data_IF_695632872599
#
_entry.id   IF_695632872599
#
_cell.length_a   1.000
_cell.length_b   1.000
_cell.length_c   1.000
_cell.angle_alpha   90.00
_cell.angle_beta   90.00
_cell.angle_gamma   90.00
#
_symmetry.space_group_name_H-M   'P 1'
#
loop_
_entity.id
_entity.type
_entity.pdbx_description
1 polymer ?
#
# COMPACT_ATOMS: atom_id res chain seq x y z
N UNK A 1 11.57 34.23 21.12
CA UNK A 1 10.93 33.87 20.08
C UNK A 1 9.64 35.24 19.95
N UNK A 2 9.48 35.48 18.91
CA UNK A 2 8.51 35.89 18.59
C UNK A 2 7.57 35.18 18.26
N UNK A 3 5.64 35.76 18.50
CA UNK A 3 4.59 35.11 17.92
C UNK A 3 4.87 34.56 16.55
N UNK A 4 5.11 35.34 15.88
CA UNK A 4 5.32 34.58 14.50
C UNK A 4 6.42 33.55 14.14
N UNK A 5 7.54 33.06 15.20
CA UNK A 5 8.07 32.34 15.24
C UNK A 5 7.33 30.99 15.41
N UNK A 6 6.33 30.96 16.75
CA UNK A 6 5.86 30.02 17.50
C UNK A 6 4.77 29.50 16.52
N UNK A 7 3.95 30.43 15.31
CA UNK A 7 3.15 29.73 14.47
C UNK A 7 3.72 29.30 13.40
N UNK A 8 4.74 29.76 13.07
CA UNK A 8 5.71 28.58 11.95
C UNK A 8 6.10 27.40 12.66
N UNK A 9 6.35 27.56 13.45
CA UNK A 9 6.85 25.88 14.50
C UNK A 9 5.68 24.85 14.18
N UNK A 10 4.13 25.47 14.76
CA UNK A 10 3.66 24.89 14.79
C UNK A 10 2.83 24.21 13.51
N UNK A 11 2.85 25.19 12.38
CA UNK A 11 2.52 24.79 11.23
C UNK A 11 3.71 23.72 9.85
N UNK A 12 5.01 24.16 10.73
CA UNK A 12 5.50 23.05 10.23
C UNK A 12 5.85 21.42 10.94
N UNK A 13 4.80 21.42 12.36
CA UNK A 13 4.66 20.53 13.07
C UNK A 13 3.37 19.68 12.24
N UNK A 14 2.22 20.44 12.22
CA UNK A 14 1.31 19.76 11.73
C UNK A 14 1.33 19.50 10.18
N UNK A 15 2.50 20.47 9.33
CA UNK A 15 2.59 19.27 8.03
C UNK A 15 3.35 18.22 8.31
N UNK A 16 4.34 18.09 9.25
CA UNK A 16 5.37 17.10 9.67
C UNK A 16 4.69 15.57 10.12
N UNK A 17 3.73 15.98 10.89
CA UNK A 17 2.35 14.99 11.21
C UNK A 17 1.53 14.65 10.27
N UNK A 18 1.18 15.34 9.39
CA UNK A 18 0.20 14.77 8.41
C UNK A 18 0.90 13.50 7.66
N UNK A 19 2.10 14.31 7.00
CA UNK A 19 2.87 13.55 6.05
C UNK A 19 3.51 12.07 6.26
N UNK A 20 3.60 11.98 8.25
CA UNK A 20 3.89 10.24 8.61
C UNK A 20 2.62 9.69 9.03
N UNK A 21 1.54 10.33 9.77
CA UNK A 21 0.54 9.50 10.01
C UNK A 21 -0.08 8.70 9.28
N UNK A 22 -0.38 8.81 8.10
CA UNK A 22 -1.13 7.85 7.05
C UNK A 22 -0.18 6.52 6.67
N UNK A 23 0.73 6.31 7.32
CA UNK A 23 1.76 4.90 7.33
C UNK A 23 1.08 4.13 8.26
N UNK A 24 0.44 4.42 9.31
CA UNK A 24 -0.12 3.51 10.83
C UNK A 24 -1.83 3.29 9.96
N UNK A 25 -2.65 3.59 8.96
CA UNK A 25 -3.88 2.89 9.18
C UNK A 25 -3.60 2.03 7.64
N UNK A 26 -3.28 0.54 8.14
CA UNK A 26 -2.56 -0.09 7.18
C UNK A 26 -4.28 -0.53 6.57
N UNK A 27 -5.64 -0.64 5.91
CA UNK A 27 -6.94 -0.42 5.63
C UNK A 27 -6.82 -2.14 4.92
N UNK A 28 -6.42 -2.99 5.71
CA UNK A 28 -6.75 -4.49 4.80
C UNK A 28 -8.26 -4.69 4.61
N UNK A 29 -8.15 -5.33 3.70
CA UNK A 29 -9.91 -5.77 3.07
C UNK A 29 -10.17 -6.95 4.04
N UNK A 30 -11.35 -7.15 4.62
CA UNK A 30 -11.93 -7.84 5.44
C UNK A 30 -11.52 -9.27 5.75
N UNK A 31 -11.27 -9.74 4.40
CA UNK A 31 -10.42 -11.06 4.05
C UNK A 31 -9.45 -11.52 4.50
N UNK A 32 -8.61 -10.18 4.01
CA UNK A 32 -7.34 -10.32 4.69
C UNK A 32 -7.17 -10.48 5.95
N UNK A 33 -8.21 -9.52 6.60
CA UNK A 33 -8.33 -9.95 8.24
C UNK A 33 -8.66 -11.20 8.85
N UNK A 34 -9.78 -11.72 8.41
CA UNK A 34 -10.11 -13.16 8.19
C UNK A 34 -9.48 -13.84 7.95
N UNK A 35 -8.34 -14.25 7.24
CA UNK A 35 -7.70 -15.47 6.76
C UNK A 35 -6.47 -15.07 6.61
N UNK A 36 -6.21 -14.22 7.31
CA UNK A 36 -4.49 -13.51 7.94
C UNK A 36 -3.35 -14.13 6.54
N UNK A 37 -3.82 -13.81 5.23
CA UNK A 37 -3.09 -13.66 4.18
C UNK A 37 -2.97 -12.13 3.54
N UNK A 38 -2.08 -12.27 2.49
CA UNK A 38 -1.94 -10.91 1.49
C UNK A 38 -2.15 -11.20 0.71
N UNK A 39 -2.82 -10.18 -0.15
CA UNK A 39 -3.15 -10.35 -1.72
C UNK A 39 -2.85 -11.10 -2.73
N UNK A 40 -1.13 -11.32 -2.50
CA UNK A 40 -0.35 -12.07 -3.60
C UNK A 40 -0.65 -13.61 -3.33
N UNK A 41 -1.34 -13.92 -2.46
CA UNK A 41 -2.04 -15.39 -2.03
C UNK A 41 -3.08 -15.74 -2.83
N UNK A 42 -4.11 -15.07 -3.02
CA UNK A 42 -4.96 -14.91 -4.43
C UNK A 42 -5.23 -14.48 -5.89
N UNK A 43 -4.32 -13.45 -5.91
CA UNK A 43 -4.04 -12.63 -6.67
C UNK A 43 -2.86 -13.15 -7.63
N UNK A 44 -2.65 -13.60 -9.09
CA UNK A 44 -1.55 -13.83 -9.63
C UNK A 44 -0.83 -12.34 -9.84
N UNK A 45 0.42 -12.35 -10.20
CA UNK A 45 1.37 -11.70 -10.25
C UNK A 45 1.10 -11.05 -11.44
N UNK A 46 0.39 -11.17 -12.49
CA UNK A 46 -0.33 -10.20 -13.82
C UNK A 46 -1.26 -8.97 -13.50
N UNK A 47 -1.20 -9.06 -11.84
CA UNK A 47 -2.08 -7.88 -11.47
C UNK A 47 -4.03 -8.30 -11.08
N UNK A 48 -4.41 -7.15 -10.20
CA UNK A 48 -6.01 -7.07 -10.58
C UNK A 48 -6.51 -6.99 -11.98
N UNK A 49 -7.61 -7.96 -12.12
CA UNK A 49 -8.44 -8.82 -11.59
C UNK A 49 -7.75 -10.26 -11.62
N UNK A 50 -7.07 -10.77 -11.96
CA UNK A 50 -6.59 -12.11 -12.19
C UNK A 50 -6.69 -12.75 -11.02
N UNK A 51 -6.83 -13.86 -10.57
CA UNK A 51 -7.00 -14.88 -9.34
C UNK A 51 -6.24 -16.01 -9.92
N UNK A 52 -5.18 -16.37 -8.50
CA UNK A 52 -5.06 -17.38 -9.28
C UNK A 52 -5.40 -18.63 -8.87
N UNK A 53 -5.17 -19.91 -8.40
CA UNK A 53 -6.17 -21.15 -8.78
C UNK A 53 -6.48 -21.45 -6.51
N UNK A 54 -5.78 -20.55 -6.26
CA UNK A 54 -6.26 -20.64 -4.75
C UNK A 54 -7.31 -19.35 -4.47
N UNK A 55 -7.15 -18.78 -5.14
CA UNK A 55 -8.14 -16.99 -5.20
C UNK A 55 -9.28 -17.61 -5.93
N UNK A 56 -9.09 -18.96 -7.25
CA UNK A 56 -10.66 -19.17 -7.83
C UNK A 56 -11.53 -19.98 -6.67
N UNK A 57 -10.33 -20.59 -6.11
CA UNK A 57 -11.24 -21.84 -4.74
C UNK A 57 -11.77 -21.07 -3.90
N UNK A 58 -11.19 -19.97 -3.38
CA UNK A 58 -11.92 -19.01 -2.34
C UNK A 58 -12.94 -18.57 -2.82
N UNK A 59 -13.17 -18.20 -3.77
CA UNK A 59 -14.29 -16.86 -4.46
C UNK A 59 -15.54 -18.36 -4.74
N UNK A 60 -14.97 -19.53 -4.81
CA UNK A 60 -16.19 -20.73 -5.43
C UNK A 60 -16.77 -21.14 -3.98
N UNK A 61 -16.09 -21.51 -3.04
CA UNK A 61 -16.01 -22.21 -1.58
C UNK A 61 -16.42 -21.44 -0.66
N UNK A 62 -17.43 -20.30 -1.07
CA UNK A 62 -17.92 -19.64 0.18
C UNK A 62 -16.92 -18.52 0.96
N UNK A 63 -15.87 -18.43 0.14
CA UNK A 63 -14.90 -17.88 0.61
C UNK A 63 -14.21 -18.50 2.23
N UNK A 64 -13.73 -19.87 1.67
CA UNK A 64 -13.44 -20.44 3.04
C UNK A 64 -12.13 -21.56 1.83
N UNK A 65 -10.74 -21.76 2.78
CA UNK A 65 -10.05 -22.34 2.36
C UNK A 65 -9.74 -24.19 2.62
N UNK A 66 -11.15 -24.08 3.68
CA UNK A 66 -11.00 -25.44 4.22
C UNK A 66 -11.57 -26.21 2.53
N UNK A 67 -10.20 -27.59 2.90
CA UNK A 67 -10.68 -28.63 1.76
C UNK A 67 -9.46 -27.96 0.63
N UNK A 68 -9.41 -27.08 0.64
CA UNK A 68 -8.29 -26.71 -0.27
C UNK A 68 -6.95 -27.53 -0.09
N UNK A 69 -6.53 -28.24 -1.62
CA UNK A 69 -5.54 -29.21 -1.72
C UNK A 69 -4.87 -28.67 -2.52
N UNK A 70 -3.59 -27.73 -2.42
CA UNK A 70 -2.76 -27.39 -3.64
C UNK A 70 -2.49 -28.62 -4.56
N UNK A 71 -2.45 -28.06 -5.99
CA UNK A 71 -2.05 -28.67 -6.59
C UNK A 71 -0.78 -29.17 -6.73
N UNK A 72 0.29 -30.21 -6.57
CA UNK A 72 1.69 -30.57 -6.20
C UNK A 72 2.37 -29.28 -7.98
N UNK A 73 2.61 -28.54 -7.65
CA UNK A 73 3.55 -27.64 -8.00
C UNK A 73 4.70 -28.42 -9.74
N UNK A 74 3.74 -28.70 -10.39
CA UNK A 74 4.33 -29.48 -11.53
C UNK A 74 4.48 -28.47 -12.71
N UNK A 75 5.45 -27.53 -12.64
CA UNK A 75 5.78 -26.43 -13.17
C UNK A 75 6.86 -26.49 -13.96
N UNK A 76 7.30 -26.95 -15.18
CA UNK A 76 8.70 -27.10 -15.99
C UNK A 76 9.42 -25.42 -16.00
N UNK A 77 8.83 -24.75 -15.26
CA UNK A 77 9.55 -23.15 -15.15
C UNK A 77 10.63 -23.46 -13.48
N UNK A 78 11.91 -23.13 -14.19
CA UNK A 78 12.59 -23.24 -12.42
C UNK A 78 12.56 -21.74 -12.12
N UNK A 79 12.20 -22.50 -10.84
CA UNK A 79 12.12 -21.71 -9.36
C UNK A 79 12.40 -20.67 -9.65
N UNK A 80 12.40 -19.05 -9.41
CA UNK A 80 13.12 -17.90 -9.84
C UNK A 80 14.12 -17.63 -8.64
N UNK A 81 15.76 -17.83 -8.86
CA UNK A 81 16.60 -17.73 -7.63
C UNK A 81 16.78 -16.51 -6.84
N UNK A 82 16.29 -15.28 -7.67
CA UNK A 82 15.97 -14.30 -6.82
C UNK A 82 14.77 -13.80 -6.60
N UNK A 83 14.31 -14.13 -5.16
CA UNK A 83 13.03 -13.18 -4.68
C UNK A 83 13.39 -12.10 -5.34
N UNK A 84 12.09 -11.84 -6.49
CA UNK A 84 12.12 -10.57 -7.00
C UNK A 84 11.15 -9.80 -5.92
N UNK A 85 11.55 -9.04 -5.53
CA UNK A 85 11.30 -7.88 -4.53
C UNK A 85 9.83 -7.26 -5.24
N UNK A 86 8.67 -7.61 -5.01
CA UNK A 86 7.73 -7.46 -5.61
C UNK A 86 7.27 -6.30 -5.46
N UNK A 87 7.78 -5.30 -5.75
CA UNK A 87 7.66 -3.87 -5.26
C UNK A 87 6.64 -3.52 -5.39
N UNK A 88 6.38 -3.11 -4.10
CA UNK A 88 5.34 -2.57 -3.18
C UNK A 88 4.30 -2.07 -4.11
N UNK A 89 3.59 -2.64 -5.10
CA UNK A 89 2.99 -1.63 -5.70
C UNK A 89 2.18 -0.84 -4.66
N UNK A 90 2.67 0.70 -5.18
CA UNK A 90 2.19 1.18 -4.10
C UNK A 90 0.57 2.00 -4.25
N UNK A 91 -0.41 1.47 -3.29
CA UNK A 91 -1.57 1.89 -3.08
C UNK A 91 -2.00 3.08 -3.67
N UNK A 92 -3.04 2.99 -4.59
CA UNK A 92 -3.19 4.04 -5.34
C UNK A 92 -3.53 5.33 -4.34
N UNK A 93 -3.06 5.60 -3.06
CA UNK A 93 -3.48 6.62 -2.22
C UNK A 93 -1.59 7.38 -1.83
N UNK A 94 -1.12 6.15 -2.06
CA UNK A 94 0.46 6.65 -1.52
C UNK A 94 0.69 7.82 -2.62
N UNK A 95 0.52 7.19 -4.43
CA UNK A 95 0.95 8.12 -4.97
C UNK A 95 -0.33 9.34 -5.04
N UNK A 96 -1.36 9.66 -4.53
CA UNK A 96 -2.25 10.94 -4.33
C UNK A 96 -1.60 11.48 -2.87
N UNK A 97 -1.08 11.12 -1.78
CA UNK A 97 -0.32 11.83 -1.10
C UNK A 97 0.80 12.29 -1.23
N UNK A 98 1.39 11.49 -2.25
CA UNK A 98 2.96 12.26 -2.39
C UNK A 98 3.18 13.64 -3.29
N UNK A 99 1.67 13.28 -4.56
CA UNK A 99 1.16 14.44 -5.36
C UNK A 99 0.77 15.77 -4.52
N UNK A 100 0.11 15.22 -3.05
CA UNK A 100 -0.07 16.39 -2.61
C UNK A 100 1.25 16.92 -1.50
N UNK A 101 1.93 16.50 -0.93
CA UNK A 101 3.19 16.33 -0.19
C UNK A 101 3.97 17.63 -1.17
N UNK A 102 4.03 17.00 -2.47
CA UNK A 102 4.95 18.24 -3.60
C UNK A 102 4.47 19.42 -3.90
N UNK A 103 2.84 19.67 -3.92
CA UNK A 103 2.09 20.66 -4.40
C UNK A 103 2.39 21.50 -2.69
N UNK A 104 1.84 20.53 -1.73
CA UNK A 104 2.22 21.96 -0.44
C UNK A 104 3.52 22.71 -0.21
N UNK A 105 4.62 21.86 -0.56
CA UNK A 105 6.06 21.79 -0.57
C UNK A 105 6.46 23.08 -1.67
N UNK A 106 5.86 23.10 -2.95
CA UNK A 106 5.88 24.36 -3.87
C UNK A 106 5.05 25.52 -3.32
N UNK A 107 3.98 25.28 -3.13
CA UNK A 107 3.23 26.34 -2.28
C UNK A 107 3.94 27.24 -1.10
N UNK A 108 4.62 26.74 -0.44
CA UNK A 108 5.20 26.76 0.67
C UNK A 108 6.64 27.54 0.35
N UNK A 109 7.51 27.08 -0.71
CA UNK A 109 8.55 27.81 -1.17
C UNK A 109 8.15 29.11 -2.01
N UNK A 110 7.13 29.08 -2.17
CA UNK A 110 6.49 30.15 -3.25
C UNK A 110 6.20 31.40 -2.22
N UNK A 111 5.28 31.23 -1.23
CA UNK A 111 4.83 32.04 0.19
C UNK A 111 5.66 32.13 0.90
N UNK A 112 7.53 31.65 0.98
CA UNK A 112 8.71 32.08 1.48
C UNK A 112 9.01 33.05 0.62
N UNK A 113 9.32 32.99 -0.51
CA UNK A 113 9.44 33.79 -1.69
C UNK A 113 9.10 35.11 -1.95
N UNK A 114 7.62 34.84 -1.66
CA UNK A 114 6.94 36.41 -1.74
C UNK A 114 6.86 36.76 -0.32
N UNK A 115 7.46 36.45 0.90
CA UNK A 115 7.22 37.24 2.16
C UNK A 115 8.81 37.89 1.99
#
# INVERSE_FOLDING_TARGET
MTKKCIHQIILLLAVVLMIYAPSLSSARPEYAVKESRNCPYCHSAQGPPQLNDVGVYYGTHNHSFEGFVAAPKVSPTPEPTTEVEIGVHMNTWDVGLRAMATIFLILLVVYVIRL
#
